data_IF_685140032932
#
_entry.id   IF_685140032932
#
_cell.length_a   1.000
_cell.length_b   1.000
_cell.length_c   1.000
_cell.angle_alpha   90.00
_cell.angle_beta   90.00
_cell.angle_gamma   90.00
#
_symmetry.space_group_name_H-M   'P 1'
#
loop_
_entity.id
_entity.type
_entity.pdbx_description
1 polymer ?
#
# COMPACT_ATOMS: atom_id res chain seq x y z
N UNK A 1 2.64 -23.51 10.98
CA UNK A 1 3.33 -24.04 9.21
C UNK A 1 4.47 -23.51 8.93
N UNK A 2 5.82 -23.47 8.93
CA UNK A 2 6.61 -23.02 8.63
C UNK A 2 7.46 -23.50 7.73
N UNK A 3 8.25 -22.42 6.50
CA UNK A 3 9.15 -22.89 5.50
C UNK A 3 10.06 -21.48 4.98
N UNK A 4 10.16 -22.09 3.67
CA UNK A 4 11.27 -20.51 3.34
C UNK A 4 10.40 -19.92 1.88
N UNK A 5 10.49 -18.86 1.91
CA UNK A 5 10.19 -18.47 0.66
C UNK A 5 10.84 -18.41 -0.65
N UNK A 6 12.08 -18.78 -0.24
CA UNK A 6 12.98 -19.20 -1.91
C UNK A 6 11.96 -20.77 -2.31
N UNK A 7 10.96 -21.35 -1.31
CA UNK A 7 10.67 -22.71 -1.90
C UNK A 7 9.05 -22.53 -1.99
N UNK A 8 8.57 -21.70 -1.38
CA UNK A 8 6.86 -21.10 -2.22
C UNK A 8 6.95 -20.01 -1.94
N UNK A 9 6.19 -19.48 -2.79
CA UNK A 9 5.31 -18.80 -3.64
C UNK A 9 4.30 -18.30 -2.40
N UNK A 10 4.31 -16.71 -2.36
CA UNK A 10 3.52 -16.01 -1.29
C UNK A 10 2.09 -16.66 -1.78
N UNK A 11 1.72 -15.90 -3.07
CA UNK A 11 0.33 -16.70 -3.73
C UNK A 11 -0.02 -18.16 -3.10
N UNK A 12 1.20 -19.07 -3.05
CA UNK A 12 0.25 -20.16 -2.69
C UNK A 12 0.13 -20.46 -1.08
N UNK A 13 1.23 -20.15 -0.10
CA UNK A 13 1.24 -19.83 0.98
C UNK A 13 -0.27 -18.90 1.62
N UNK A 14 -0.68 -17.98 0.93
CA UNK A 14 -2.18 -17.35 1.52
C UNK A 14 -2.89 -18.36 0.86
N UNK A 15 -3.24 -19.22 -0.46
CA UNK A 15 -4.09 -20.03 -0.79
C UNK A 15 -4.26 -20.91 0.10
N UNK A 16 -3.08 -21.68 0.43
CA UNK A 16 -3.09 -22.77 1.56
C UNK A 16 -3.55 -22.73 2.74
N UNK A 17 -3.24 -21.12 3.30
CA UNK A 17 -3.98 -20.93 4.58
C UNK A 17 -5.49 -20.36 4.14
N UNK A 18 -6.10 -20.38 3.57
CA UNK A 18 -7.14 -20.07 2.84
C UNK A 18 -8.23 -21.44 2.46
N UNK A 19 -7.57 -22.55 1.87
CA UNK A 19 -8.49 -23.75 2.03
C UNK A 19 -8.74 -24.03 2.84
N UNK A 20 -7.90 -24.71 4.07
CA UNK A 20 -8.32 -24.78 5.37
C UNK A 20 -9.12 -23.87 6.20
N UNK A 21 -9.61 -23.07 5.51
CA UNK A 21 -10.41 -21.85 6.37
C UNK A 21 -9.93 -21.47 8.06
N UNK A 22 -8.18 -21.30 7.55
CA UNK A 22 -7.49 -21.30 9.07
C UNK A 22 -8.20 -19.59 9.68
N UNK A 23 -8.12 -19.56 10.65
CA UNK A 23 -8.00 -18.86 11.71
C UNK A 23 -6.32 -18.56 12.43
N UNK A 24 -5.81 -17.47 12.37
CA UNK A 24 -4.75 -17.06 12.81
C UNK A 24 -4.09 -16.40 12.19
N UNK A 25 -2.50 -15.93 12.25
CA UNK A 25 -1.51 -14.93 11.90
C UNK A 25 -0.24 -15.41 10.90
N UNK A 26 -0.24 -15.15 9.62
CA UNK A 26 0.84 -15.21 8.93
C UNK A 26 1.93 -14.39 9.13
N UNK A 27 3.02 -15.07 9.55
CA UNK A 27 4.32 -13.94 9.59
C UNK A 27 5.23 -14.37 8.66
N UNK A 28 5.82 -13.10 7.88
CA UNK A 28 6.87 -13.23 7.08
C UNK A 28 8.11 -12.20 7.50
N UNK A 29 9.27 -13.27 7.76
CA UNK A 29 9.68 -12.72 8.26
C UNK A 29 11.20 -12.33 7.36
N UNK A 30 11.48 -11.16 6.96
CA UNK A 30 12.82 -10.78 6.34
C UNK A 30 13.86 -9.82 6.97
N UNK A 31 14.86 -9.61 6.24
CA UNK A 31 15.87 -8.41 6.88
C UNK A 31 15.51 -7.04 7.14
N UNK A 32 14.26 -6.73 5.90
CA UNK A 32 13.92 -5.43 6.52
C UNK A 32 12.44 -5.32 8.13
N UNK A 33 12.43 -6.41 8.14
CA UNK A 33 11.19 -6.64 9.39
C UNK A 33 10.31 -7.88 9.20
N UNK A 34 9.39 -7.89 9.59
CA UNK A 34 8.53 -8.71 9.97
C UNK A 34 6.95 -8.23 9.92
N UNK A 35 6.51 -8.81 8.91
CA UNK A 35 5.30 -8.79 8.71
C UNK A 35 4.20 -9.35 8.46
N UNK A 36 2.77 -8.91 9.40
CA UNK A 36 1.95 -9.99 9.82
C UNK A 36 0.70 -9.55 9.21
N UNK A 37 0.28 -10.79 8.56
CA UNK A 37 -1.32 -11.07 8.03
C UNK A 37 -1.76 -11.89 8.68
N UNK A 38 -3.42 -11.23 9.59
CA UNK A 38 -4.38 -11.79 9.85
C UNK A 38 -5.38 -12.07 8.91
N UNK A 39 -5.81 -13.78 9.61
CA UNK A 39 -7.11 -14.29 8.81
C UNK A 39 -8.08 -14.72 9.71
N UNK A 40 -9.34 -14.92 9.53
CA UNK A 40 -10.33 -15.41 10.01
C UNK A 40 -11.40 -15.92 8.78
N UNK A 41 -11.34 -17.55 9.32
CA UNK A 41 -11.81 -18.38 8.42
C UNK A 41 -11.68 -18.05 7.15
N UNK A 42 -10.32 -17.70 6.86
CA UNK A 42 -9.74 -17.72 5.39
C UNK A 42 -8.95 -16.63 4.70
N UNK A 43 -10.21 -15.37 5.12
CA UNK A 43 -10.29 -14.12 4.81
C UNK A 43 -9.22 -13.50 5.37
N UNK A 44 -8.41 -12.65 4.88
CA UNK A 44 -7.27 -11.12 5.42
C UNK A 44 -8.43 -10.38 6.17
N UNK A 45 -7.95 -10.12 7.31
CA UNK A 45 -8.87 -9.58 8.30
C UNK A 45 -7.86 -8.22 9.14
N UNK A 46 -6.69 -8.51 8.87
CA UNK A 46 -5.49 -7.46 9.35
C UNK A 46 -4.26 -7.64 8.77
N UNK A 47 -3.53 -6.23 8.35
CA UNK A 47 -2.29 -6.48 7.73
C UNK A 47 -1.49 -5.73 8.80
N UNK A 48 -0.09 -5.92 9.69
CA UNK A 48 0.86 -5.14 9.97
C UNK A 48 2.16 -5.35 9.73
N UNK A 49 3.13 -4.45 10.13
CA UNK A 49 4.70 -4.53 10.21
C UNK A 49 4.95 -4.33 11.29
N UNK A 50 6.64 -4.77 11.81
CA UNK A 50 7.52 -4.06 12.64
C UNK A 50 7.78 -2.78 12.50
N UNK A 51 7.10 -2.16 13.64
CA UNK A 51 7.38 -0.65 13.79
C UNK A 51 6.31 -0.08 12.98
N UNK A 52 5.17 -0.77 12.64
CA UNK A 52 4.23 0.36 11.59
C UNK A 52 3.08 0.42 13.12
N UNK A 53 2.66 1.34 12.86
CA UNK A 53 1.59 2.79 13.40
C UNK A 53 0.26 2.91 12.27
N UNK A 54 -0.70 2.82 13.01
CA UNK A 54 -1.88 3.83 11.87
C UNK A 54 -1.98 5.33 12.30
N UNK A 55 -1.43 5.51 13.81
CA UNK A 55 -1.28 7.02 13.81
C UNK A 55 -0.04 7.74 13.19
N UNK A 56 1.35 6.58 12.77
CA UNK A 56 2.05 7.09 11.94
C UNK A 56 1.54 7.64 10.93
N UNK A 57 1.15 6.46 10.03
CA UNK A 57 0.66 6.45 8.92
C UNK A 57 -0.20 7.35 8.11
N UNK A 58 -1.24 8.10 9.52
CA UNK A 58 -2.10 8.69 9.25
C UNK A 58 -1.81 9.91 9.30
N UNK A 59 -0.92 10.50 10.06
CA UNK A 59 0.25 11.85 10.25
C UNK A 59 1.15 11.91 9.11
N UNK A 60 2.07 10.87 8.13
CA UNK A 60 2.25 10.86 7.42
C UNK A 60 1.64 11.14 6.05
N UNK A 61 0.07 10.77 5.70
CA UNK A 61 -1.07 11.57 5.04
C UNK A 61 -1.04 12.80 4.65
N UNK A 62 -1.02 13.48 5.55
CA UNK A 62 -1.22 14.78 5.70
C UNK A 62 -2.71 15.50 5.75
N UNK A 63 -3.10 14.35 5.90
CA UNK A 63 -4.58 14.43 5.89
C UNK A 63 -5.40 14.59 7.18
N UNK A 64 -5.08 14.04 8.00
CA UNK A 64 -5.63 14.21 9.40
C UNK A 64 -4.37 14.90 10.61
N UNK A 65 -4.68 16.43 10.99
CA UNK A 65 -4.13 16.66 12.35
C UNK A 65 -3.54 15.72 12.95
N UNK A 66 -2.55 16.30 13.85
CA UNK A 66 -2.11 15.65 15.24
C UNK A 66 -3.01 15.74 16.43
N UNK A 67 -3.49 16.90 16.55
CA UNK A 67 -4.64 17.67 17.59
C UNK A 67 -5.85 16.08 17.39
N UNK A 68 -6.18 15.58 16.28
CA UNK A 68 -7.58 15.06 16.05
C UNK A 68 -6.91 13.40 16.53
N UNK A 69 -5.62 13.10 16.20
CA UNK A 69 -5.10 11.82 16.48
C UNK A 69 -5.32 11.51 17.85
N UNK A 70 -5.21 12.52 18.71
CA UNK A 70 -4.73 12.44 19.98
C UNK A 70 -6.59 12.17 20.73
N UNK A 71 -7.37 12.75 20.22
CA UNK A 71 -8.87 12.05 19.98
C UNK A 71 -9.27 11.22 19.78
N UNK A 72 -8.53 10.22 19.17
CA UNK A 72 -8.97 9.17 18.58
C UNK A 72 -8.96 7.80 19.22
N UNK A 73 -9.87 7.17 19.70
CA UNK A 73 -9.60 5.80 20.52
C UNK A 73 -8.74 4.70 19.45
N UNK A 74 -7.91 5.41 19.23
CA UNK A 74 -6.67 4.09 18.23
C UNK A 74 -6.35 3.06 18.75
N UNK A 75 -6.73 2.77 19.79
CA UNK A 75 -7.03 1.15 20.54
C UNK A 75 -7.94 0.25 19.76
N UNK A 76 -9.05 0.80 19.50
CA UNK A 76 -10.09 -0.39 18.75
C UNK A 76 -9.85 0.63 17.30
N UNK A 77 -9.33 -0.28 16.85
CA UNK A 77 -8.43 -0.22 15.31
C UNK A 77 -9.24 -0.30 14.14
N UNK A 78 -10.62 -1.44 14.80
CA UNK A 78 -11.59 -1.87 13.92
C UNK A 78 -12.29 -0.77 13.06
N UNK A 79 -12.80 0.27 13.91
CA UNK A 79 -13.78 1.63 13.73
C UNK A 79 -12.88 2.90 13.70
N UNK A 80 -11.68 2.87 12.91
CA UNK A 80 -11.34 4.21 13.10
C UNK A 80 -11.88 5.11 11.62
N UNK A 81 -12.61 4.46 10.86
CA UNK A 81 -13.16 4.84 9.51
C UNK A 81 -14.14 6.29 10.11
N UNK A 82 -15.75 5.45 10.71
CA UNK A 82 -16.58 6.26 11.02
C UNK A 82 -16.03 7.22 12.00
N UNK A 83 -15.19 7.34 12.97
CA UNK A 83 -14.99 9.01 13.66
C UNK A 83 -14.03 9.94 12.30
N UNK A 84 -13.41 9.09 11.64
CA UNK A 84 -12.29 10.08 10.88
C UNK A 84 -13.37 11.01 9.06
N UNK A 85 -14.24 10.02 9.01
CA UNK A 85 -15.34 10.21 7.90
C UNK A 85 -16.36 11.86 8.74
N UNK A 86 -16.60 11.33 9.88
CA UNK A 86 -17.86 12.13 10.71
C UNK A 86 -17.14 13.49 11.15
N UNK A 87 -15.60 13.41 11.58
CA UNK A 87 -15.09 14.90 11.88
C UNK A 87 -14.90 15.57 10.44
N UNK A 88 -15.02 14.92 9.34
CA UNK A 88 -14.85 15.89 7.85
C UNK A 88 -13.53 16.17 7.89
N UNK A 89 -12.39 15.04 8.35
CA UNK A 89 -11.20 15.51 8.04
C UNK A 89 -10.31 14.80 6.84
N UNK A 90 -11.06 13.43 6.68
CA UNK A 90 -10.85 12.81 5.21
C UNK A 90 -11.93 12.71 4.33
N UNK A 91 -12.28 12.63 3.35
CA UNK A 91 -13.03 12.22 2.51
C UNK A 91 -13.38 10.90 2.25
N UNK A 92 -14.45 10.16 1.86
CA UNK A 92 -14.48 8.66 1.81
C UNK A 92 -13.60 8.59 0.64
N UNK A 93 -13.49 9.34 -0.53
CA UNK A 93 -12.32 8.79 -1.62
C UNK A 93 -10.75 9.04 -0.85
N UNK A 94 -10.46 9.94 0.15
CA UNK A 94 -9.11 9.98 0.67
C UNK A 94 -8.93 8.82 1.42
N UNK A 95 -10.08 8.34 2.60
CA UNK A 95 -9.79 7.45 3.44
C UNK A 95 -9.68 5.93 2.15
N UNK A 96 -10.24 5.69 1.30
CA UNK A 96 -10.08 4.23 0.50
C UNK A 96 -8.78 4.45 -0.23
N UNK A 97 -8.07 5.43 -0.61
CA UNK A 97 -6.71 5.66 -1.46
C UNK A 97 -5.85 5.54 -0.23
N UNK A 98 -6.08 5.92 1.34
CA UNK A 98 -5.12 5.88 1.91
C UNK A 98 -5.05 4.30 2.56
N UNK A 99 -6.27 3.81 2.98
CA UNK A 99 -6.53 1.93 2.83
C UNK A 99 -5.58 1.45 1.96
N UNK A 100 -5.82 1.81 0.60
CA UNK A 100 -5.18 1.49 -0.88
C UNK A 100 -3.84 1.57 -0.52
N UNK A 101 -3.14 2.47 -0.37
CA UNK A 101 -1.90 2.79 -0.39
C UNK A 101 -1.08 1.70 1.27
N UNK A 102 -1.65 1.92 2.41
CA UNK A 102 -1.52 1.04 3.43
C UNK A 102 -1.46 -0.30 3.29
N UNK A 103 -2.26 -1.50 2.41
CA UNK A 103 -2.54 -2.49 1.75
C UNK A 103 -1.18 -2.70 0.89
N UNK A 104 -0.74 -1.73 0.32
CA UNK A 104 0.21 -2.03 -0.94
C UNK A 104 1.65 -2.29 0.01
N UNK A 105 1.44 -0.96 0.69
CA UNK A 105 2.92 -1.52 1.28
C UNK A 105 2.96 -2.71 2.36
N UNK A 106 1.98 -3.13 3.05
CA UNK A 106 1.98 -4.14 4.26
C UNK A 106 1.59 -5.56 3.72
N UNK A 107 0.64 -5.60 2.51
CA UNK A 107 0.57 -6.96 1.72
C UNK A 107 1.31 -6.95 0.44
N UNK A 108 0.98 -6.17 -0.74
CA UNK A 108 1.04 -6.30 -2.04
C UNK A 108 3.05 -5.84 -2.16
N UNK A 109 3.43 -5.29 -1.59
CA UNK A 109 4.98 -5.56 -1.74
C UNK A 109 5.47 -6.62 -1.01
N UNK A 110 4.67 -7.30 -0.41
CA UNK A 110 5.87 -9.21 -0.22
C UNK A 110 5.20 -9.45 -1.50
N UNK A 111 4.64 -9.64 -2.66
CA UNK A 111 4.33 -10.61 -3.65
C UNK A 111 6.17 -10.49 -4.13
N UNK A 112 6.70 -9.03 -4.33
CA UNK A 112 8.05 -9.10 -4.92
C UNK A 112 9.54 -9.26 -4.78
N UNK A 113 9.49 -10.19 -2.98
CA UNK A 113 10.41 -10.65 -2.48
C UNK A 113 10.45 -12.33 -2.51
N UNK A 114 11.50 -12.58 -2.95
CA UNK A 114 11.53 -13.89 -2.95
C UNK A 114 12.47 -14.95 -2.08
N UNK A 115 12.94 -13.84 -1.00
CA UNK A 115 13.54 -13.78 -0.31
C UNK A 115 12.94 -14.10 1.48
N UNK A 116 13.01 -14.81 2.31
CA UNK A 116 12.80 -14.88 4.11
C UNK A 116 12.53 -16.42 4.29
N UNK A 117 11.60 -16.03 5.56
CA UNK A 117 10.78 -17.27 6.49
C UNK A 117 9.49 -16.90 6.92
N UNK A 118 8.38 -17.86 6.40
CA UNK A 118 7.22 -17.80 6.86
C UNK A 118 7.05 -18.45 8.08
N UNK A 119 6.45 -18.21 8.86
CA UNK A 119 5.32 -19.13 9.94
C UNK A 119 3.42 -18.87 10.01
N UNK A 120 2.77 -19.95 9.75
CA UNK A 120 1.72 -19.51 10.20
C UNK A 120 1.47 -20.19 11.63
N UNK A 121 0.94 -19.16 12.47
CA UNK A 121 0.24 -20.08 13.82
C UNK A 121 -1.58 -19.42 13.94
N UNK A 122 -1.86 -20.31 14.60
CA UNK A 122 -3.57 -20.55 15.08
C UNK A 122 -2.96 -19.66 16.73
N UNK A 123 -3.42 -18.49 16.30
CA UNK A 123 -3.90 -17.93 17.66
C UNK A 123 -5.29 -16.94 18.00
N UNK A 124 -5.54 -17.01 18.95
CA UNK A 124 -6.59 -16.81 19.74
C UNK A 124 -6.77 -15.12 19.79
N UNK A 125 -5.50 -14.67 20.48
CA UNK A 125 -5.67 -13.23 20.66
C UNK A 125 -4.14 -12.33 19.70
N UNK A 126 -4.11 -11.49 19.20
CA UNK A 126 -3.39 -10.26 18.57
C UNK A 126 -3.00 -9.30 19.51
N UNK A 127 -1.52 -9.59 20.08
CA UNK A 127 -1.04 -8.62 20.90
C UNK A 127 -0.60 -6.99 20.14
N UNK A 128 -0.40 -7.34 18.55
CA UNK A 128 0.12 -5.89 18.27
C UNK A 128 -0.43 -5.07 17.27
N UNK A 129 -0.06 -4.09 17.20
CA UNK A 129 -1.37 -3.03 16.19
C UNK A 129 -1.53 -3.71 14.74
N UNK A 130 -2.53 -3.70 13.92
CA UNK A 130 -2.89 -3.67 12.64
C UNK A 130 -3.81 -2.77 12.01
N UNK A 131 -3.23 -2.84 10.44
CA UNK A 131 -4.63 -2.08 9.63
C UNK A 131 -6.01 -3.19 9.41
N UNK A 132 -7.46 -2.58 10.25
CA UNK A 132 -8.65 -3.49 9.60
C UNK A 132 -8.53 -3.66 8.55
N UNK A 133 -8.79 -4.89 7.33
CA UNK A 133 -9.57 -4.60 5.91
C UNK A 133 -10.36 -5.93 6.35
N UNK A 134 -10.70 -6.32 5.04
CA UNK A 134 -11.25 -7.28 4.64
C UNK A 134 -11.12 -7.62 3.08
N UNK A 135 -10.31 -8.60 2.89
CA UNK A 135 -9.49 -8.69 1.61
C UNK A 135 -9.47 -10.52 1.69
N UNK A 136 -10.51 -10.73 0.36
CA UNK A 136 -10.49 -12.58 0.22
C UNK A 136 -9.35 -12.51 -0.20
N UNK A 137 -8.60 -13.70 -0.04
CA UNK A 137 -7.19 -14.59 -0.54
C UNK A 137 -6.82 -14.36 -2.11
N UNK A 138 -8.16 -14.69 -2.84
CA UNK A 138 -8.06 -14.97 -4.11
C UNK A 138 -8.22 -13.17 -4.60
N UNK A 139 -8.54 -12.93 -3.83
CA UNK A 139 -7.95 -11.40 -4.58
C UNK A 139 -7.42 -10.41 -4.11
N UNK A 140 -6.12 -10.78 -2.86
CA UNK A 140 -5.15 -10.67 -2.57
C UNK A 140 -4.35 -10.88 -3.30
N UNK A 141 -3.99 -12.40 -3.86
CA UNK A 141 -2.95 -12.91 -4.74
C UNK A 141 -3.45 -12.27 -5.97
N UNK A 142 -4.77 -11.94 -6.55
CA UNK A 142 -5.00 -10.96 -7.87
C UNK A 142 -3.93 -9.99 -7.98
N UNK A 143 -4.26 -8.97 -7.43
CA UNK A 143 -4.26 -7.79 -7.21
C UNK A 143 -2.39 -7.64 -6.09
N UNK A 144 -1.77 -8.92 -6.16
CA UNK A 144 -0.40 -8.80 -5.27
C UNK A 144 0.22 -8.78 -6.29
N UNK A 145 -0.43 -10.23 -7.63
CA UNK A 145 0.03 -10.20 -8.84
C UNK A 145 0.69 -9.31 -9.47
N UNK A 146 -0.88 -8.89 -10.23
CA UNK A 146 -0.84 -7.71 -10.90
C UNK A 146 0.17 -6.43 -10.29
N UNK A 147 0.63 -6.43 -9.08
CA UNK A 147 0.88 -5.28 -8.63
C UNK A 147 2.73 -5.62 -8.68
N UNK A 148 3.16 -6.70 -8.43
CA UNK A 148 4.54 -7.16 -8.73
C UNK A 148 4.83 -7.15 -10.47
N UNK A 149 3.88 -7.03 -11.21
CA UNK A 149 4.21 -6.80 -12.61
C UNK A 149 4.27 -5.90 -12.86
N UNK A 150 3.35 -4.84 -12.54
CA UNK A 150 3.24 -3.60 -13.03
C UNK A 150 4.66 -2.93 -12.19
N UNK A 151 5.17 -3.53 -10.88
CA UNK A 151 6.08 -2.70 -10.23
C UNK A 151 7.61 -3.19 -10.78
N UNK A 152 7.65 -4.61 -11.58
CA UNK A 152 8.94 -5.14 -12.18
C UNK A 152 9.14 -4.32 -14.09
N UNK A 153 7.95 -3.94 -14.41
CA UNK A 153 7.65 -3.60 -15.89
C UNK A 153 8.17 -2.05 -15.95
N UNK A 154 8.20 -1.35 -14.73
CA UNK A 154 8.70 0.12 -14.07
C UNK A 154 10.33 0.45 -14.51
N UNK A 155 10.46 1.43 -14.82
CA UNK A 155 11.86 1.97 -14.79
C UNK A 155 12.41 1.98 -13.44
N UNK A 156 13.61 1.27 -13.46
CA UNK A 156 14.35 1.77 -11.61
C UNK A 156 14.36 2.67 -11.12
N UNK A 157 14.69 3.35 -12.10
CA UNK A 157 14.97 5.09 -11.53
C UNK A 157 13.50 5.84 -11.25
N UNK A 158 12.54 4.73 -11.67
CA UNK A 158 11.44 5.88 -11.52
C UNK A 158 10.43 5.01 -9.30
N UNK A 159 11.43 4.02 -9.60
CA UNK A 159 10.95 3.33 -8.54
C UNK A 159 11.63 3.43 -6.99
N UNK A 160 12.94 4.13 -7.42
CA UNK A 160 14.16 4.79 -6.33
C UNK A 160 13.85 4.97 -5.36
N UNK A 161 13.83 4.98 -4.03
CA UNK A 161 13.27 5.28 -3.01
C UNK A 161 13.92 6.99 -2.68
N UNK A 162 15.19 7.11 -3.23
CA UNK A 162 15.06 8.36 -3.29
C UNK A 162 14.81 9.50 -4.79
N UNK A 163 14.06 8.79 -5.70
CA UNK A 163 13.52 9.11 -6.79
C UNK A 163 12.84 10.02 -6.20
N UNK A 164 12.66 11.54 -6.74
CA UNK A 164 11.81 12.93 -6.79
C UNK A 164 11.57 13.21 -8.01
N UNK A 165 10.09 13.42 -8.28
CA UNK A 165 9.50 13.67 -9.29
C UNK A 165 8.87 15.38 -9.22
N UNK A 166 9.15 16.15 -10.56
CA UNK A 166 8.63 17.18 -10.40
C UNK A 166 8.02 17.70 -12.26
N UNK A 167 7.34 18.43 -12.48
CA UNK A 167 6.65 19.18 -13.81
C UNK A 167 8.36 19.25 -14.28
N UNK A 168 8.42 19.13 -15.68
CA UNK A 168 9.31 19.04 -16.33
C UNK A 168 9.07 20.50 -17.07
N UNK A 169 8.42 21.32 -16.57
CA UNK A 169 7.88 22.95 -17.55
C UNK A 169 7.87 22.53 -18.83
N UNK A 170 8.16 21.93 -19.69
CA UNK A 170 8.16 21.76 -21.12
C UNK A 170 6.86 20.99 -21.55
N UNK A 171 6.39 22.50 -23.05
CA UNK A 171 5.13 22.11 -23.23
C UNK A 171 5.54 21.05 -24.57
N UNK A 172 4.47 20.19 -24.94
CA UNK A 172 4.83 18.68 -25.53
C UNK A 172 4.46 19.47 -26.75
N UNK A 173 5.44 19.38 -28.09
CA UNK A 173 4.94 19.20 -29.38
C UNK A 173 3.67 19.14 -29.93
N UNK A 174 3.21 18.14 -29.71
CA UNK A 174 2.10 17.61 -29.86
C UNK A 174 0.79 17.45 -28.71
N UNK A 175 -0.31 17.41 -28.64
CA UNK A 175 -1.29 17.18 -28.04
C UNK A 175 -1.18 16.36 -27.21
N UNK A 176 -0.73 15.95 -25.98
CA UNK A 176 -1.15 15.10 -25.20
C UNK A 176 -2.28 14.58 -24.34
N UNK A 177 -3.15 13.49 -24.94
CA UNK A 177 -3.57 13.32 -24.31
C UNK A 177 -4.02 11.96 -22.95
N UNK A 178 -4.05 12.89 -21.83
CA UNK A 178 -4.19 12.50 -20.76
C UNK A 178 -5.27 11.43 -19.99
N UNK A 179 -5.24 10.19 -19.51
CA UNK A 179 -5.89 9.74 -18.82
C UNK A 179 -6.40 11.27 -17.23
N UNK A 180 -7.94 10.24 -16.81
CA UNK A 180 -8.03 11.02 -15.51
C UNK A 180 -6.84 10.91 -14.44
N UNK A 181 -6.31 9.47 -14.16
CA UNK A 181 -5.19 9.43 -13.06
C UNK A 181 -4.05 10.36 -13.40
N UNK A 182 -3.49 9.77 -15.02
CA UNK A 182 -2.69 10.87 -15.50
C UNK A 182 -3.02 12.16 -14.98
N UNK A 183 -3.81 13.05 -15.27
CA UNK A 183 -4.04 14.31 -15.02
C UNK A 183 -3.78 14.78 -13.78
N UNK A 184 -4.22 13.75 -12.71
CA UNK A 184 -4.49 13.83 -11.17
C UNK A 184 -2.67 13.59 -10.76
N UNK A 185 -2.49 12.89 -11.32
CA UNK A 185 -0.61 12.67 -11.13
C UNK A 185 0.13 14.27 -11.76
N UNK A 186 -0.07 14.78 -12.99
CA UNK A 186 0.60 15.34 -13.57
C UNK A 186 0.60 16.73 -12.46
N UNK A 187 -1.11 16.95 -12.18
CA UNK A 187 -1.13 18.39 -10.86
C UNK A 187 -0.98 18.16 -9.74
N UNK A 188 -0.43 16.98 -9.31
CA UNK A 188 0.34 16.71 -7.78
C UNK A 188 1.80 16.64 -8.42
N UNK A 189 2.47 16.38 -9.71
CA UNK A 189 3.84 16.40 -9.61
C UNK A 189 3.66 18.69 -9.83
N UNK A 190 3.17 19.20 -9.64
CA UNK A 190 3.52 20.75 -9.75
C UNK A 190 4.24 21.26 -8.43
N UNK A 191 4.10 20.49 -7.79
CA UNK A 191 4.89 20.37 -6.40
C UNK A 191 5.87 19.38 -6.70
N UNK A 192 7.51 19.18 -6.24
CA UNK A 192 8.81 17.86 -6.46
C UNK A 192 8.18 16.99 -5.05
N UNK A 193 8.00 15.89 -5.14
CA UNK A 193 7.67 15.20 -4.59
C UNK A 193 8.01 13.59 -4.68
N UNK A 194 8.12 12.47 -3.86
CA UNK A 194 8.49 11.16 -3.74
C UNK A 194 7.35 11.03 -4.50
N UNK A 195 7.16 9.35 -5.02
CA UNK A 195 6.16 8.77 -5.37
C UNK A 195 4.93 8.39 -4.13
N UNK A 196 5.69 8.53 -3.19
CA UNK A 196 4.26 8.65 -1.98
C UNK A 196 3.78 9.72 -1.71
N UNK A 197 4.43 11.06 -2.14
CA UNK A 197 4.46 12.33 -1.61
C UNK A 197 2.84 12.72 -2.96
N UNK A 198 3.19 12.12 -4.18
CA UNK A 198 2.32 12.07 -5.60
C UNK A 198 1.13 11.69 -5.80
N UNK A 199 1.21 10.51 -4.88
CA UNK A 199 0.04 9.13 -4.55
C UNK A 199 -1.06 9.75 -3.57
N UNK A 200 -0.11 10.47 -2.41
CA UNK A 200 -0.74 10.90 -1.84
C UNK A 200 -1.78 12.09 -1.72
N UNK A 201 -0.99 13.05 -2.67
CA UNK A 201 -1.94 14.45 -3.43
C UNK A 201 -2.82 14.03 -4.15
N UNK A 202 -2.04 13.48 -4.55
CA UNK A 202 -3.43 12.96 -6.18
C UNK A 202 -4.44 12.04 -5.87
N UNK A 203 -4.56 11.44 -4.49
CA UNK A 203 -5.66 10.73 -4.23
C UNK A 203 -5.78 9.28 -4.62
N UNK A 204 -4.25 8.83 -4.65
CA UNK A 204 -4.13 7.45 -5.58
C UNK A 204 -3.76 5.96 -5.37
N UNK A 205 -3.31 5.07 -4.95
CA UNK A 205 -2.64 4.27 -5.04
C UNK A 205 -0.91 4.18 -5.58
N UNK A 206 -0.02 3.38 -4.72
CA UNK A 206 1.10 3.86 -5.48
C UNK A 206 1.61 3.39 -6.90
N UNK A 207 1.11 2.37 -6.87
CA UNK A 207 0.74 1.49 -8.43
C UNK A 207 0.06 2.34 -9.51
N UNK A 208 -1.00 3.05 -8.77
CA UNK A 208 -1.60 3.73 -10.09
C UNK A 208 -1.03 5.00 -10.47
N UNK A 209 0.07 5.33 -9.79
CA UNK A 209 0.62 6.61 -9.49
C UNK A 209 2.05 6.42 -10.73
N UNK A 210 2.23 5.11 -10.17
CA UNK A 210 3.68 4.73 -10.74
C UNK A 210 3.40 4.47 -12.40
N UNK A 211 2.37 4.24 -12.80
CA UNK A 211 1.92 3.66 -13.75
C UNK A 211 1.64 5.10 -14.73
N UNK A 212 1.04 5.91 -14.05
CA UNK A 212 1.06 7.35 -14.51
C UNK A 212 2.06 8.18 -14.45
N UNK A 213 3.18 7.88 -13.42
CA UNK A 213 4.66 8.67 -13.83
C UNK A 213 5.11 8.40 -14.69
N UNK A 214 4.98 6.65 -15.03
CA UNK A 214 5.79 6.30 -16.31
C UNK A 214 5.32 7.10 -17.57
N UNK A 215 4.02 7.07 -17.52
CA UNK A 215 3.58 7.87 -19.11
C UNK A 215 4.00 8.71 -19.34
N UNK A 216 3.84 9.88 -17.84
CA UNK A 216 4.36 11.23 -17.95
C UNK A 216 5.38 11.65 -17.90
N UNK A 217 6.51 10.44 -17.62
CA UNK A 217 7.59 11.19 -18.29
C UNK A 217 8.13 10.46 -19.76
N UNK A 218 7.57 9.84 -19.95
CA UNK A 218 7.30 9.44 -21.51
C UNK A 218 6.87 10.23 -22.23
N UNK A 219 6.06 11.08 -22.02
CA UNK A 219 5.42 12.31 -22.78
C UNK A 219 6.60 13.63 -22.57
N UNK A 220 7.66 13.59 -21.24
CA UNK A 220 8.26 14.48 -21.47
C UNK A 220 7.74 15.34 -20.41
N UNK A 221 6.72 14.92 -19.44
CA UNK A 221 5.71 15.96 -18.98
C UNK A 221 6.11 16.29 -17.25
N UNK A 222 6.87 15.27 -17.24
CA UNK A 222 7.68 14.59 -16.00
C UNK A 222 8.75 14.59 -15.73
N UNK A 223 9.47 14.97 -14.81
CA UNK A 223 10.76 14.71 -14.81
C UNK A 223 11.32 13.80 -13.27
N UNK A 224 12.21 13.41 -13.23
CA UNK A 224 13.28 12.85 -12.24
C UNK A 224 14.19 13.67 -11.90
N UNK A 225 13.75 14.73 -10.61
CA UNK A 225 14.74 15.95 -10.31
C UNK A 225 16.46 15.44 -9.48
#
# INVERSE_FOLDING_TARGET
MEGDLNEFQLSDILQFVSFGSRSGVLEILRTNGVHRINFTAGVITGLSAAGWSISEALLESNLVPQEVLDGLDLSNQADLRGPILAGSYMSAEDWNAFIARQVESLLYRLFDSRHGKFRFRQIDTIDFQWLPVKITTNRAVLEGTRWSETWSQVDPALRAPEARFGSSGTRPDAAVKLSPTQWRVFVASREPGSLNQLATRAVLSEVESLEALRALTGHGLVAIL
#
